data_IF_343851798047
#
_entry.id   IF_343851798047
#
_cell.length_a   1.000
_cell.length_b   1.000
_cell.length_c   1.000
_cell.angle_alpha   90.00
_cell.angle_beta   90.00
_cell.angle_gamma   90.00
#
_symmetry.space_group_name_H-M   'P 1'
#
loop_
_entity.id
_entity.type
_entity.pdbx_description
1 polymer ?
#
# COMPACT_ATOMS: atom_id res chain seq x y z
N UNK A 1 12.83 -17.66 6.59
CA UNK A 1 12.46 -16.07 5.93
C UNK A 1 12.05 -16.01 7.72
N UNK A 2 10.91 -15.78 8.10
CA UNK A 2 10.42 -15.38 9.71
C UNK A 2 11.51 -15.29 10.55
N UNK A 3 12.46 -16.14 10.58
CA UNK A 3 13.41 -16.62 11.60
C UNK A 3 14.59 -15.54 11.47
N UNK A 4 14.78 -14.87 10.14
CA UNK A 4 15.79 -13.43 10.43
C UNK A 4 15.22 -12.53 10.57
N UNK A 5 14.33 -12.16 9.97
CA UNK A 5 12.94 -10.88 10.33
C UNK A 5 13.42 -10.75 11.92
N UNK A 6 12.99 -11.67 12.88
CA UNK A 6 13.03 -11.94 14.21
C UNK A 6 14.68 -11.51 14.41
N UNK A 7 15.52 -11.76 14.14
CA UNK A 7 16.63 -12.14 14.65
C UNK A 7 17.32 -10.50 14.23
N UNK A 8 16.69 -9.71 12.73
CA UNK A 8 17.39 -8.43 12.58
C UNK A 8 16.92 -6.96 13.41
N UNK A 9 15.81 -7.62 13.76
CA UNK A 9 14.72 -6.58 14.64
C UNK A 9 15.70 -5.78 15.57
N UNK A 10 16.36 -6.51 17.00
CA UNK A 10 17.37 -5.91 18.13
C UNK A 10 17.99 -5.49 17.64
N UNK A 11 19.03 -5.49 16.33
CA UNK A 11 20.21 -4.77 15.45
C UNK A 11 19.42 -3.27 15.06
N UNK A 12 18.79 -3.69 14.31
CA UNK A 12 17.79 -2.57 13.77
C UNK A 12 17.67 -1.71 15.05
N UNK A 13 16.97 -1.45 16.19
CA UNK A 13 16.31 -0.62 17.16
C UNK A 13 17.69 -0.30 18.05
N UNK A 14 18.68 -1.45 17.67
CA UNK A 14 20.23 -0.37 18.26
C UNK A 14 20.81 0.53 17.57
N UNK A 15 20.78 0.23 16.14
CA UNK A 15 21.15 1.22 15.04
C UNK A 15 20.20 2.72 14.87
N UNK A 16 18.79 2.53 15.20
CA UNK A 16 17.99 3.43 15.75
C UNK A 16 18.14 4.26 16.89
N UNK A 17 19.01 3.73 17.86
CA UNK A 17 18.98 4.26 19.36
C UNK A 17 20.53 5.11 18.66
N UNK A 18 21.22 4.73 18.09
CA UNK A 18 22.38 5.21 17.90
C UNK A 18 22.78 6.40 16.84
N UNK A 19 21.32 6.11 16.45
CA UNK A 19 21.48 7.13 15.01
C UNK A 19 20.36 8.58 15.76
N UNK A 20 19.94 8.18 16.58
CA UNK A 20 19.35 9.20 17.59
C UNK A 20 20.77 10.12 18.49
N UNK A 21 21.55 9.47 18.97
CA UNK A 21 23.04 9.99 19.38
C UNK A 21 23.48 10.84 19.07
N UNK A 22 23.65 10.22 17.35
CA UNK A 22 24.46 10.69 16.72
C UNK A 22 23.85 12.64 15.72
N UNK A 23 22.40 13.19 16.45
CA UNK A 23 21.60 13.87 16.06
C UNK A 23 22.31 14.88 16.57
N UNK A 24 22.82 14.97 17.72
CA UNK A 24 23.50 16.38 18.46
C UNK A 24 24.57 16.99 17.79
N UNK A 25 25.56 15.61 17.38
CA UNK A 25 27.30 16.04 17.06
C UNK A 25 27.18 16.09 15.59
N UNK A 26 26.06 15.31 14.33
CA UNK A 26 26.25 15.26 12.90
C UNK A 26 24.92 14.94 12.57
N UNK A 27 24.22 16.01 12.75
CA UNK A 27 22.27 16.16 12.50
C UNK A 27 22.07 15.62 10.73
N UNK A 28 22.98 15.60 9.84
CA UNK A 28 22.99 15.20 8.34
C UNK A 28 22.78 13.95 7.79
N UNK A 29 24.11 13.34 8.85
CA UNK A 29 24.54 12.56 9.04
C UNK A 29 23.76 11.42 10.05
N UNK A 30 23.43 11.70 11.00
CA UNK A 30 22.09 11.35 11.46
C UNK A 30 20.91 10.86 11.15
N UNK A 31 20.48 11.96 10.32
CA UNK A 31 19.22 11.90 9.52
C UNK A 31 19.08 10.73 8.31
N UNK A 32 20.20 10.63 7.49
CA UNK A 32 20.53 9.78 6.35
C UNK A 32 20.78 8.33 7.10
N UNK A 33 21.51 8.09 8.40
CA UNK A 33 21.62 6.53 8.85
C UNK A 33 20.23 5.98 9.51
N UNK A 34 19.15 7.27 9.79
CA UNK A 34 17.70 6.84 10.62
C UNK A 34 17.26 6.88 9.20
N UNK A 35 16.69 7.55 7.93
CA UNK A 35 16.17 6.85 7.18
C UNK A 35 16.56 5.68 6.20
N UNK A 36 18.00 5.27 6.62
CA UNK A 36 18.22 3.95 6.15
C UNK A 36 17.72 2.89 6.78
N UNK A 37 18.23 3.11 8.32
CA UNK A 37 17.56 1.96 9.19
C UNK A 37 16.02 1.63 9.42
N UNK A 38 15.16 3.04 8.96
CA UNK A 38 13.57 2.86 9.02
C UNK A 38 13.10 2.18 7.75
N UNK A 39 13.81 2.80 6.66
CA UNK A 39 13.44 1.46 5.08
C UNK A 39 13.92 0.27 5.44
N UNK A 40 15.21 -0.43 6.05
CA UNK A 40 15.52 -1.99 6.53
C UNK A 40 14.46 -2.20 7.66
N UNK A 41 13.70 -1.63 8.01
CA UNK A 41 12.54 -2.09 9.03
C UNK A 41 11.56 -2.34 8.56
N UNK A 42 10.75 -1.51 7.90
CA UNK A 42 9.79 -1.62 6.92
C UNK A 42 10.15 -2.87 5.70
N UNK A 43 11.14 -2.65 5.32
CA UNK A 43 11.60 -3.71 4.30
C UNK A 43 11.12 -5.45 5.13
N UNK A 44 11.60 -5.10 6.24
CA UNK A 44 11.77 -6.82 7.29
C UNK A 44 10.17 -6.66 7.70
N UNK A 45 9.89 -6.07 7.61
CA UNK A 45 8.29 -6.13 7.63
C UNK A 45 7.36 -6.63 6.88
N UNK A 46 7.80 -5.92 5.60
CA UNK A 46 6.97 -6.09 4.63
C UNK A 46 7.48 -7.91 4.23
N UNK A 47 8.80 -8.35 4.20
CA UNK A 47 8.98 -9.65 4.10
C UNK A 47 8.63 -11.13 4.58
N UNK A 48 8.38 -10.46 5.94
CA UNK A 48 7.59 -11.16 7.06
C UNK A 48 5.63 -11.63 6.63
N UNK A 49 5.33 -10.36 6.20
CA UNK A 49 4.00 -9.91 5.86
C UNK A 49 3.66 -11.23 4.43
N UNK A 50 4.96 -10.74 3.62
CA UNK A 50 4.54 -11.49 2.20
C UNK A 50 4.84 -13.36 2.33
N UNK A 51 5.54 -13.50 3.76
CA UNK A 51 5.85 -14.58 3.69
C UNK A 51 4.59 -15.47 4.06
N UNK A 52 3.72 -14.69 5.31
CA UNK A 52 2.55 -14.79 6.08
C UNK A 52 1.48 -15.36 5.11
N UNK A 53 1.05 -14.07 3.91
CA UNK A 53 0.13 -13.98 2.99
C UNK A 53 0.52 -15.45 2.15
N UNK A 54 1.50 -15.06 1.75
CA UNK A 54 2.15 -16.57 0.85
C UNK A 54 1.60 -17.93 1.59
N UNK A 55 2.13 -18.40 2.81
CA UNK A 55 1.57 -19.73 3.72
C UNK A 55 0.12 -19.65 3.89
N UNK A 56 -0.61 -18.67 4.40
CA UNK A 56 -2.36 -18.56 4.78
C UNK A 56 -3.20 -18.46 3.22
N UNK A 57 -2.14 -18.02 2.42
CA UNK A 57 -3.29 -18.03 0.84
C UNK A 57 -4.65 -18.82 0.96
N UNK A 58 -4.36 -20.04 1.08
CA UNK A 58 -5.87 -20.57 0.94
C UNK A 58 -6.16 -21.09 1.83
N UNK A 59 -6.26 -20.50 3.33
CA UNK A 59 -6.88 -20.73 4.77
C UNK A 59 -7.91 -19.65 4.57
N UNK A 60 -8.82 -20.02 5.20
CA UNK A 60 -10.39 -19.55 5.42
C UNK A 60 -9.68 -18.68 6.26
N UNK A 61 -10.61 -17.36 6.13
CA UNK A 61 -10.16 -15.97 6.38
C UNK A 61 -11.94 -15.33 7.30
N UNK A 62 -11.58 -14.50 7.98
CA UNK A 62 -13.38 -14.19 8.72
C UNK A 62 -13.82 -13.03 7.61
N UNK A 63 -15.09 -13.25 7.47
CA UNK A 63 -15.82 -12.47 6.69
C UNK A 63 -17.12 -11.73 7.43
N UNK A 64 -16.96 -10.33 6.91
CA UNK A 64 -18.20 -9.26 7.58
C UNK A 64 -18.47 -8.65 7.17
N UNK A 65 -20.41 -8.22 7.30
CA UNK A 65 -20.46 -7.38 6.74
C UNK A 65 -20.32 -5.81 7.14
N UNK A 66 -20.53 -4.76 6.02
CA UNK A 66 -20.40 -3.49 6.62
C UNK A 66 -20.58 -2.73 5.27
N UNK A 67 -21.08 -1.36 5.65
CA UNK A 67 -21.09 -0.29 4.98
C UNK A 67 -19.86 0.12 4.17
N UNK A 68 -19.69 0.36 2.89
CA UNK A 68 -18.37 -0.06 2.47
C UNK A 68 -18.43 2.64 2.05
N UNK A 69 -19.40 2.58 1.90
CA UNK A 69 -18.98 4.44 2.23
C UNK A 69 -18.83 4.52 3.35
N UNK A 70 -18.77 3.99 4.73
CA UNK A 70 -18.61 4.39 6.04
C UNK A 70 -17.08 4.14 5.76
N UNK A 71 -17.13 2.79 5.20
CA UNK A 71 -15.71 2.33 5.36
C UNK A 71 -14.62 3.31 4.75
N UNK A 72 -14.99 3.19 3.64
CA UNK A 72 -14.08 4.46 2.30
C UNK A 72 -13.68 5.31 3.63
N UNK A 73 -14.76 6.44 4.21
CA UNK A 73 -14.49 7.19 5.11
C UNK A 73 -13.50 7.40 5.65
N UNK A 74 -13.47 6.36 6.89
CA UNK A 74 -12.73 5.84 7.56
C UNK A 74 -11.51 5.50 7.35
N UNK A 75 -11.07 4.96 5.90
CA UNK A 75 -9.75 5.47 5.17
C UNK A 75 -8.94 6.25 4.42
N UNK A 76 -9.98 6.91 4.15
CA UNK A 76 -9.82 8.31 3.61
C UNK A 76 -9.32 9.23 4.67
N UNK A 77 -9.84 9.29 5.75
CA UNK A 77 -9.64 10.28 7.12
C UNK A 77 -8.13 10.11 7.35
N UNK A 78 -7.32 8.92 7.43
CA UNK A 78 -6.33 7.98 7.98
C UNK A 78 -5.33 8.32 7.15
N UNK A 79 -5.23 8.81 6.09
CA UNK A 79 -4.39 9.28 4.42
C UNK A 79 -4.22 10.63 4.08
N UNK A 80 -5.42 11.47 4.98
CA UNK A 80 -5.25 12.80 4.86
C UNK A 80 -4.30 13.51 5.26
N UNK A 81 -3.41 12.85 6.28
CA UNK A 81 -2.24 13.91 6.53
C UNK A 81 -1.25 13.03 5.79
N UNK A 82 -0.93 12.53 5.17
CA UNK A 82 -0.52 12.21 3.84
C UNK A 82 -0.34 13.06 2.35
N UNK A 83 -1.01 13.16 2.40
CA UNK A 83 -1.84 14.22 1.09
C UNK A 83 -1.35 16.11 1.04
N UNK A 84 -0.96 16.27 -0.05
CA UNK A 84 0.27 17.61 -0.11
C UNK A 84 -1.28 18.57 0.16
N UNK A 85 -0.99 19.88 0.31
CA UNK A 85 -1.61 20.86 0.39
C UNK A 85 -2.52 21.02 -1.07
N UNK A 86 -1.64 21.13 -2.38
CA UNK A 86 -2.26 21.12 -3.67
C UNK A 86 -3.06 19.83 -4.14
N UNK A 87 -3.39 19.07 -3.36
CA UNK A 87 -3.87 17.22 -3.27
C UNK A 87 -5.06 17.88 -3.36
N UNK A 88 -6.24 17.22 -4.16
CA UNK A 88 -7.55 17.31 -3.73
C UNK A 88 -8.23 15.52 -3.80
N UNK A 89 -8.29 15.07 -2.89
CA UNK A 89 -8.79 13.89 -2.40
C UNK A 89 -10.27 13.89 -2.91
N UNK A 90 -11.02 12.60 -3.79
CA UNK A 90 -12.23 12.93 -4.02
C UNK A 90 -12.75 11.17 -4.05
N UNK A 91 -13.50 11.09 -2.89
CA UNK A 91 -14.42 10.01 -2.43
C UNK A 91 -15.61 9.77 -3.58
N UNK A 92 -16.16 8.61 -4.20
CA UNK A 92 -17.04 8.19 -4.68
C UNK A 92 -17.47 6.66 -4.69
N UNK A 93 -18.06 6.94 -3.35
CA UNK A 93 -18.67 5.67 -3.03
C UNK A 93 -19.84 5.44 -2.27
N UNK A 94 -20.47 4.71 -3.05
CA UNK A 94 -22.34 4.67 -2.18
C UNK A 94 -22.34 4.23 -0.80
N UNK A 95 -23.21 4.56 0.05
CA UNK A 95 -23.48 3.78 1.08
C UNK A 95 -24.33 2.37 0.75
N UNK A 96 -23.54 1.24 0.85
CA UNK A 96 -23.75 0.26 0.05
C UNK A 96 -23.40 -0.92 1.48
N UNK A 97 -23.65 -2.05 1.44
CA UNK A 97 -23.46 -3.23 2.47
C UNK A 97 -22.52 -3.86 1.14
N UNK A 98 -21.39 -4.37 2.28
CA UNK A 98 -20.98 -5.21 1.30
C UNK A 98 -20.33 -6.34 2.05
N UNK A 99 -19.90 -7.77 1.69
CA UNK A 99 -18.73 -8.52 2.87
C UNK A 99 -17.92 -9.13 2.27
N UNK A 100 -16.90 -8.79 2.96
CA UNK A 100 -15.72 -9.59 2.85
C UNK A 100 -15.16 -9.18 3.61
N UNK A 101 -13.35 -10.03 4.12
CA UNK A 101 -12.73 -9.05 5.00
C UNK A 101 -12.52 -8.08 5.52
N UNK A 102 -12.65 -7.11 6.00
CA UNK A 102 -12.25 -6.02 6.19
C UNK A 102 -10.95 -4.97 6.15
N UNK A 103 -9.93 -6.23 7.44
CA UNK A 103 -9.01 -5.83 7.69
C UNK A 103 -8.11 -6.10 6.26
N UNK A 104 -8.00 -6.80 5.52
CA UNK A 104 -7.56 -6.94 4.54
C UNK A 104 -7.76 -6.10 3.01
N UNK A 105 -9.61 -5.65 3.30
CA UNK A 105 -9.22 -4.41 2.38
C UNK A 105 -8.66 -3.25 2.73
N UNK A 106 -8.98 -3.11 4.39
CA UNK A 106 -8.26 -1.56 4.38
C UNK A 106 -6.69 -1.59 4.29
N UNK A 107 -5.98 -2.58 4.10
CA UNK A 107 -4.68 -3.12 4.01
C UNK A 107 -4.41 -2.34 2.69
N UNK A 108 -5.46 -3.40 1.88
CA UNK A 108 -4.63 -2.99 -0.02
C UNK A 108 -5.21 -1.34 0.16
N UNK A 109 -6.64 -0.98 0.49
CA UNK A 109 -7.22 0.30 -0.11
C UNK A 109 -6.74 1.35 0.58
N UNK A 110 -5.39 1.79 2.03
CA UNK A 110 -4.56 2.17 2.76
C UNK A 110 -2.90 2.37 1.75
N UNK A 111 -2.72 1.76 1.48
CA UNK A 111 -1.44 1.19 0.50
C UNK A 111 -1.54 1.93 -0.72
N UNK A 112 -2.75 1.43 -1.63
CA UNK A 112 -2.62 2.56 -2.45
C UNK A 112 -3.04 3.85 -2.66
N UNK A 113 -3.65 3.96 -1.91
CA UNK A 113 -3.88 5.75 -0.96
C UNK A 113 -2.98 6.06 -0.99
N UNK A 114 -1.93 5.68 -0.02
CA UNK A 114 -0.53 6.45 0.62
C UNK A 114 0.36 6.25 -0.80
N UNK A 115 0.43 5.16 -1.60
CA UNK A 115 1.48 5.40 -2.92
C UNK A 115 0.70 6.59 -3.66
N UNK A 116 -0.72 6.70 -3.86
CA UNK A 116 -0.97 7.77 -4.56
C UNK A 116 -0.73 9.16 -3.87
N UNK A 117 -0.92 9.35 -2.40
CA UNK A 117 -0.23 10.76 -1.93
C UNK A 117 1.02 11.04 -2.20
N UNK A 118 2.32 9.82 -1.74
CA UNK A 118 3.45 9.97 -2.38
C UNK A 118 3.99 10.37 -3.56
N UNK A 119 3.13 10.50 -4.85
CA UNK A 119 4.01 10.31 -5.89
C UNK A 119 3.00 11.27 -6.51
N UNK A 120 1.93 11.99 -5.99
CA UNK A 120 0.90 13.37 -6.42
C UNK A 120 1.43 14.49 -5.90
N UNK A 121 2.13 15.31 -6.23
CA UNK A 121 2.18 16.77 -5.94
C UNK A 121 1.27 17.95 -5.91
N UNK A 122 0.05 17.54 -6.99
CA UNK A 122 -0.61 18.36 -7.08
C UNK A 122 -1.84 17.95 -8.44
N UNK A 123 -3.10 18.61 -8.02
CA UNK A 123 -3.90 17.55 -8.96
C UNK A 123 -5.60 16.76 -8.02
N UNK A 124 -5.88 15.37 -8.11
CA UNK A 124 -6.45 14.76 -7.68
C UNK A 124 -6.32 13.64 -7.17
N UNK A 125 -6.37 12.97 -6.43
CA UNK A 125 -6.56 11.42 -6.19
C UNK A 125 -7.47 11.06 -5.59
N UNK A 126 -8.37 10.14 -6.52
CA UNK A 126 -10.03 9.68 -6.57
C UNK A 126 -10.07 8.01 -6.34
N UNK A 127 -10.77 8.05 -5.06
CA UNK A 127 -11.17 6.35 -4.37
C UNK A 127 -12.79 6.46 -5.32
N UNK A 128 -13.11 5.47 -6.44
CA UNK A 128 -14.16 5.16 -6.39
C UNK A 128 -14.46 3.81 -6.02
N UNK A 129 -15.75 3.41 -6.14
CA UNK A 129 -16.39 2.03 -6.07
C UNK A 129 -17.51 1.51 -7.40
N UNK A 130 -17.47 0.45 -7.84
CA UNK A 130 -18.36 0.23 -8.97
C UNK A 130 -18.89 -0.91 -8.53
N UNK A 131 -20.19 -1.89 -8.92
CA UNK A 131 -20.97 -2.47 -8.88
C UNK A 131 -20.79 -3.11 -9.95
N UNK A 132 -20.30 -4.18 -10.12
CA UNK A 132 -20.30 -5.05 -11.54
C UNK A 132 -21.16 -6.38 -11.42
N UNK A 133 -22.57 -6.16 -10.74
CA UNK A 133 -23.02 -7.24 -10.91
C UNK A 133 -23.73 -7.72 -9.52
N UNK A 134 -24.32 -8.78 -9.19
CA UNK A 134 -24.56 -9.00 -7.95
C UNK A 134 -23.69 -9.69 -7.00
N UNK A 135 -22.30 -10.43 -7.44
CA UNK A 135 -21.65 -10.71 -6.79
C UNK A 135 -19.64 -10.06 -6.87
N UNK A 136 -19.78 -8.84 -7.84
CA UNK A 136 -18.78 -8.79 -8.02
C UNK A 136 -18.84 -7.05 -7.68
N UNK A 137 -17.73 -6.47 -7.17
CA UNK A 137 -17.36 -5.18 -6.91
C UNK A 137 -15.96 -4.70 -7.55
N UNK A 138 -15.85 -3.26 -7.52
CA UNK A 138 -14.18 -2.62 -8.04
C UNK A 138 -14.35 -1.71 -7.05
N UNK A 139 -13.01 -1.60 -6.29
CA UNK A 139 -12.57 0.05 -5.73
C UNK A 139 -11.25 0.25 -6.85
N UNK A 140 -11.67 1.51 -7.86
CA UNK A 140 -10.94 2.03 -8.39
C UNK A 140 -10.25 3.37 -7.55
N UNK A 141 -8.73 3.51 -7.71
CA UNK A 141 -7.81 4.37 -7.05
C UNK A 141 -7.12 5.24 -8.02
N UNK A 142 -7.38 6.38 -8.81
CA UNK A 142 -7.29 7.16 -9.51
C UNK A 142 -6.08 8.52 -9.33
N UNK A 143 -4.91 8.69 -9.69
CA UNK A 143 -4.06 9.68 -9.44
C UNK A 143 -3.71 10.89 -10.48
N UNK A 144 -3.62 11.75 -10.06
CA UNK A 144 -2.60 12.33 -11.36
C UNK A 144 -1.02 13.02 -11.24
N UNK A 145 -0.25 11.63 -10.12
CA UNK A 145 1.01 11.87 -10.17
C UNK A 145 1.82 11.44 -11.01
N UNK A 146 3.22 10.96 -10.73
CA UNK A 146 4.14 10.89 -11.73
C UNK A 146 3.76 10.00 -12.95
N UNK A 147 2.75 9.10 -12.30
CA UNK A 147 2.67 7.34 -13.35
C UNK A 147 3.89 6.67 -12.94
N UNK A 148 3.94 5.39 -13.54
CA UNK A 148 4.70 4.33 -13.68
C UNK A 148 4.77 4.23 -15.70
N UNK A 149 6.35 4.21 -15.78
CA UNK A 149 6.94 3.54 -17.14
C UNK A 149 6.18 2.68 -17.29
N UNK A 150 6.31 2.55 -18.80
CA UNK A 150 5.32 1.24 -18.88
C UNK A 150 5.88 0.28 -19.16
N UNK A 151 7.38 0.22 -18.88
CA UNK A 151 8.60 -0.94 -19.11
C UNK A 151 8.19 -1.90 -17.39
N UNK A 152 8.04 -0.57 -16.66
CA UNK A 152 7.99 -1.22 -15.36
C UNK A 152 6.84 -2.19 -14.70
N UNK A 153 5.67 -1.62 -15.74
CA UNK A 153 4.31 -1.70 -15.25
C UNK A 153 3.87 -3.75 -16.00
N UNK A 154 4.73 -4.60 -16.48
CA UNK A 154 4.61 -5.63 -16.69
C UNK A 154 5.26 -6.34 -15.37
N UNK A 155 5.54 -5.80 -14.75
CA UNK A 155 6.65 -6.94 -13.85
C UNK A 155 5.74 -5.95 -12.52
N UNK A 156 4.60 -5.01 -12.20
CA UNK A 156 4.78 -4.11 -10.93
C UNK A 156 4.48 -4.59 -9.82
N UNK A 157 4.01 -5.74 -10.14
CA UNK A 157 3.42 -6.95 -8.83
C UNK A 157 4.16 -7.92 -8.49
N UNK A 158 5.38 -8.17 -8.95
CA UNK A 158 6.55 -8.94 -8.79
C UNK A 158 7.32 -8.27 -7.65
N UNK A 159 7.85 -9.26 -6.85
CA UNK A 159 8.45 -8.86 -5.41
C UNK A 159 9.79 -8.01 -5.89
N UNK A 160 10.26 -7.43 -5.80
CA UNK A 160 11.71 -7.07 -5.57
C UNK A 160 12.02 -6.21 -6.84
N UNK A 161 11.04 -5.66 -8.17
CA UNK A 161 11.20 -5.51 -9.11
C UNK A 161 11.60 -3.97 -9.75
N UNK A 162 11.10 -2.90 -8.38
CA UNK A 162 11.62 -1.42 -8.23
C UNK A 162 12.83 -1.06 -7.11
N UNK A 163 13.08 -2.01 -6.36
CA UNK A 163 14.27 -1.64 -5.23
C UNK A 163 15.10 -1.56 -5.99
N UNK A 164 16.16 -0.24 -6.34
CA UNK A 164 17.40 -0.09 -6.78
C UNK A 164 17.89 0.62 -4.95
N UNK A 165 17.06 1.47 -4.45
CA UNK A 165 17.78 2.29 -3.19
C UNK A 165 16.37 1.82 -2.50
N UNK A 166 16.56 1.26 -1.15
CA UNK A 166 15.55 1.00 0.25
C UNK A 166 14.98 2.15 0.53
N UNK A 167 15.87 3.07 0.68
CA UNK A 167 15.04 4.51 1.33
C UNK A 167 14.17 4.84 0.34
N UNK A 168 14.26 4.44 -0.98
CA UNK A 168 12.77 4.95 -1.90
C UNK A 168 11.78 4.17 -1.74
N UNK A 169 11.91 2.85 -1.12
CA UNK A 169 10.91 1.78 -1.39
C UNK A 169 11.36 0.19 -1.79
N UNK A 170 10.77 -0.51 -0.64
CA UNK A 170 11.80 -1.61 -0.98
C UNK A 170 10.95 -3.31 -2.03
N UNK A 171 10.24 -2.11 -2.98
CA UNK A 171 9.34 -2.55 -3.36
C UNK A 171 8.26 -3.81 -3.51
N UNK A 172 8.11 -4.38 -2.38
CA UNK A 172 6.84 -4.97 -1.88
C UNK A 172 5.79 -4.77 -1.76
N UNK A 173 5.47 -3.42 -1.53
CA UNK A 173 4.46 -2.94 -0.90
C UNK A 173 3.15 -3.16 -2.24
N UNK A 174 3.00 -2.97 -3.52
CA UNK A 174 2.15 -3.68 -4.82
C UNK A 174 2.24 -5.26 -4.65
N UNK A 175 3.17 -6.03 -4.83
CA UNK A 175 3.31 -7.17 -4.86
C UNK A 175 2.70 -7.86 -3.38
N UNK A 176 2.60 -7.25 -2.05
CA UNK A 176 2.28 -7.65 -0.96
C UNK A 176 0.05 -7.70 -1.18
N UNK A 177 -0.18 -6.32 -1.78
CA UNK A 177 -1.33 -5.53 -2.13
C UNK A 177 -1.97 -7.03 -2.82
N UNK A 178 -1.18 -7.51 -3.95
CA UNK A 178 -1.70 -8.44 -4.87
C UNK A 178 -1.96 -9.83 -4.63
N UNK A 179 -1.18 -10.14 -3.56
CA UNK A 179 -1.51 -11.15 -2.61
C UNK A 179 -2.54 -11.07 -1.61
N UNK A 180 -3.21 -9.85 -0.71
CA UNK A 180 -4.34 -9.79 -0.30
C UNK A 180 -5.57 -9.87 -1.08
N UNK A 181 -5.41 -9.03 -2.34
CA UNK A 181 -6.25 -9.38 -3.24
C UNK A 181 -6.81 -10.93 -3.72
N UNK A 182 -5.83 -11.59 -3.77
CA UNK A 182 -5.54 -12.64 -4.18
C UNK A 182 -6.51 -13.57 -2.97
N UNK A 183 -6.14 -13.27 -1.64
CA UNK A 183 -6.89 -13.79 -0.33
C UNK A 183 -8.16 -13.47 -0.36
N UNK A 184 -8.66 -12.02 -1.10
CA UNK A 184 -9.63 -11.55 -1.14
C UNK A 184 -10.58 -12.40 -2.13
N UNK A 185 -10.63 -13.11 -2.97
CA UNK A 185 -11.20 -13.86 -3.75
C UNK A 185 -11.21 -12.53 -5.02
N UNK A 186 -10.17 -11.45 -5.06
CA UNK A 186 -10.44 -10.48 -6.04
C UNK A 186 -8.85 -10.43 -6.77
N UNK A 187 -8.16 -9.76 -7.63
CA UNK A 187 -7.42 -9.29 -8.97
C UNK A 187 -6.72 -7.47 -8.09
N UNK A 188 -5.78 -7.36 -8.29
CA UNK A 188 -5.42 -5.80 -8.17
C UNK A 188 -4.70 -6.10 -9.88
N UNK A 189 -4.86 -4.80 -10.51
CA UNK A 189 -4.29 -4.45 -11.67
C UNK A 189 -4.10 -2.81 -11.67
N UNK A 190 -3.21 -2.54 -12.76
CA UNK A 190 -3.18 -1.19 -12.77
C UNK A 190 -3.62 -0.95 -14.45
N UNK A 191 -4.41 -0.04 -15.09
CA UNK A 191 -5.18 0.80 -16.06
C UNK A 191 -3.55 0.94 -17.02
N UNK A 192 -3.51 0.47 -18.21
CA UNK A 192 -2.32 0.49 -18.91
C UNK A 192 -2.28 1.64 -19.59
N UNK A 193 -3.81 2.05 -20.19
CA UNK A 193 -3.77 2.75 -21.17
C UNK A 193 -4.35 4.34 -20.59
N UNK A 194 -4.34 4.09 -18.64
CA UNK A 194 -4.82 6.01 -18.13
C UNK A 194 -3.02 6.08 -18.25
N UNK A 195 -2.86 7.36 -18.69
CA UNK A 195 -2.19 8.59 -18.64
C UNK A 195 -1.16 9.98 -17.93
N UNK A 196 -2.18 10.10 -17.22
CA UNK A 196 -2.30 11.30 -16.21
C UNK A 196 -1.92 11.10 -14.68
N UNK A 197 -1.13 9.91 -14.57
CA UNK A 197 -0.61 9.25 -13.61
C UNK A 197 -0.94 7.83 -13.37
N UNK A 198 -1.47 7.20 -12.30
CA UNK A 198 -1.87 6.32 -12.26
C UNK A 198 -3.23 5.84 -11.99
N UNK A 199 -3.59 4.47 -12.50
CA UNK A 199 -4.91 4.18 -12.12
C UNK A 199 -4.94 2.57 -11.79
N UNK A 200 -4.87 1.87 -10.61
CA UNK A 200 -5.15 0.91 -9.88
C UNK A 200 -6.33 0.18 -9.89
N UNK A 201 -7.17 -0.95 -10.24
CA UNK A 201 -8.24 -1.90 -10.34
C UNK A 201 -8.10 -2.51 -9.51
N UNK A 202 -9.00 -2.77 -8.17
CA UNK A 202 -8.92 -3.50 -7.35
C UNK A 202 -10.71 -4.64 -7.52
N UNK A 203 -10.59 -5.90 -7.65
CA UNK A 203 -11.71 -6.55 -8.56
C UNK A 203 -12.32 -6.94 -7.47
N UNK A 204 -13.46 -7.30 -6.29
CA UNK A 204 -13.16 -8.73 -5.42
C UNK A 204 -14.70 -8.98 -5.65
N UNK A 205 -15.13 -10.03 -5.61
CA UNK A 205 -15.74 -11.28 -4.99
C UNK A 205 -16.66 -11.33 -4.41
N UNK A 206 -17.53 -10.43 -3.79
CA UNK A 206 -18.39 -10.20 -2.58
C UNK A 206 -19.72 -10.79 -2.46
#
# INVERSE_FOLDING_TARGET
>A
IQNISVQMEPTLNKLSASAKELQAVAPKQAEDVWTRVEALKQFTVHIQELSSLENTLMEPYEVSSFNVGNFSKKIVEKVKGDIQPEVNLVTDVPQLEIKTNAEHLEQVLLHLLKNAALYTSSGNIRLEFKRKGAHVCQFIITDNGTGIPDDLKENLFKPFNEAKDLAQGDGLGLPICALMASKLNGTLSIDKEYKKGCRFVLVLQI
#
